data_IF_823422209038
#
_entry.id   IF_823422209038
#
_cell.length_a   1.000
_cell.length_b   1.000
_cell.length_c   1.000
_cell.angle_alpha   90.00
_cell.angle_beta   90.00
_cell.angle_gamma   90.00
#
_symmetry.space_group_name_H-M   'P 1'
#
loop_
_entity.id
_entity.type
_entity.pdbx_description
1 polymer ?
#
# COMPACT_ATOMS: atom_id res chain seq x y z
N UNK A 1 10.49 -18.89 35.61
CA UNK A 1 10.50 -18.27 33.73
C UNK A 1 10.89 -16.72 34.42
N UNK A 2 11.71 -16.27 33.77
CA UNK A 2 13.17 -15.16 33.85
C UNK A 2 11.80 -13.79 33.94
N UNK A 3 11.75 -12.68 34.20
CA UNK A 3 10.86 -11.29 33.23
C UNK A 3 11.77 -11.66 32.26
N UNK A 4 12.68 -11.41 31.50
CA UNK A 4 12.92 -11.52 30.26
C UNK A 4 12.61 -12.39 29.31
N UNK A 5 12.54 -13.77 29.56
CA UNK A 5 11.54 -14.58 29.31
C UNK A 5 10.00 -14.34 28.93
N UNK A 6 9.08 -13.95 29.81
CA UNK A 6 8.27 -13.23 29.93
C UNK A 6 7.54 -12.49 28.82
N UNK A 7 8.76 -11.10 28.98
CA UNK A 7 9.22 -10.08 27.65
C UNK A 7 8.97 -10.29 26.27
N UNK A 8 9.92 -11.49 26.41
CA UNK A 8 9.76 -11.86 24.65
C UNK A 8 8.78 -12.63 23.66
N UNK A 9 8.19 -13.59 25.28
CA UNK A 9 7.08 -14.43 24.55
C UNK A 9 5.68 -13.17 24.64
N UNK A 10 5.82 -12.15 25.22
CA UNK A 10 4.58 -11.43 25.22
C UNK A 10 5.09 -10.44 23.82
N UNK A 11 6.00 -10.36 23.14
CA UNK A 11 6.33 -9.34 22.09
C UNK A 11 6.05 -10.33 21.10
N UNK A 12 6.94 -11.67 20.80
CA UNK A 12 6.59 -12.38 20.20
C UNK A 12 4.74 -12.85 20.16
N UNK A 13 4.28 -12.80 20.82
CA UNK A 13 2.48 -13.42 20.62
C UNK A 13 1.68 -11.97 20.08
N UNK A 14 2.42 -10.58 20.64
CA UNK A 14 1.88 -9.06 19.97
C UNK A 14 1.99 -9.42 18.54
N UNK A 15 3.33 -9.51 17.76
CA UNK A 15 3.56 -9.56 16.43
C UNK A 15 2.65 -10.70 15.75
N UNK A 16 2.55 -11.71 16.22
CA UNK A 16 2.14 -13.00 15.39
C UNK A 16 0.80 -12.70 15.43
N UNK A 17 0.01 -12.21 16.77
CA UNK A 17 -1.10 -11.52 16.42
C UNK A 17 -1.67 -10.83 15.58
N UNK A 18 -1.13 -9.52 15.40
CA UNK A 18 -1.24 -8.68 14.75
C UNK A 18 -0.85 -8.91 13.51
N UNK A 19 0.11 -10.04 12.54
CA UNK A 19 0.12 -10.65 11.28
C UNK A 19 -1.22 -11.46 10.94
N UNK A 20 -1.80 -12.28 12.18
CA UNK A 20 -2.88 -12.89 11.82
C UNK A 20 -4.00 -12.48 11.11
N UNK A 21 -4.14 -10.94 12.15
CA UNK A 21 -4.96 -9.99 11.50
C UNK A 21 -5.19 -9.07 10.15
N UNK A 22 -3.67 -8.83 10.19
CA UNK A 22 -3.74 -8.76 8.93
C UNK A 22 -3.50 -9.25 7.69
N UNK A 23 -2.94 -10.81 7.45
CA UNK A 23 -3.74 -11.34 6.54
C UNK A 23 -5.01 -11.81 6.65
N UNK A 24 -5.81 -11.73 7.69
CA UNK A 24 -7.64 -12.25 7.45
C UNK A 24 -7.83 -10.60 6.66
N UNK A 25 -7.91 -9.73 7.27
CA UNK A 25 -8.17 -8.46 6.95
C UNK A 25 -8.05 -8.51 4.94
N UNK A 26 -6.38 -8.37 5.01
CA UNK A 26 -5.95 -8.40 3.39
C UNK A 26 -6.93 -9.62 2.63
N UNK A 27 -7.51 -10.60 3.63
CA UNK A 27 -7.97 -11.70 2.37
C UNK A 27 -9.57 -11.21 2.45
N UNK A 28 -10.20 -10.36 2.98
CA UNK A 28 -11.22 -9.84 3.28
C UNK A 28 -11.44 -8.94 2.63
N UNK A 29 -10.38 -7.44 2.07
CA UNK A 29 -10.08 -6.99 1.16
C UNK A 29 -10.08 -7.66 -0.04
N UNK A 30 -9.33 -8.71 -0.48
CA UNK A 30 -9.20 -9.62 -1.64
C UNK A 30 -10.51 -9.48 -2.56
N UNK A 31 -11.44 -9.94 -1.05
CA UNK A 31 -12.59 -10.19 -1.55
C UNK A 31 -13.73 -8.97 -2.04
N UNK A 32 -12.79 -7.86 -1.86
CA UNK A 32 -13.68 -6.24 -2.14
C UNK A 32 -14.03 -6.79 -3.75
N UNK A 33 -12.68 -7.12 -4.33
CA UNK A 33 -12.41 -7.70 -6.15
C UNK A 33 -13.96 -7.91 -6.27
N UNK A 34 -14.08 -8.93 -5.76
CA UNK A 34 -15.15 -9.79 -6.72
C UNK A 34 -16.71 -9.38 -6.44
N UNK A 35 -16.76 -8.74 -5.12
CA UNK A 35 -18.07 -7.72 -5.05
C UNK A 35 -18.16 -6.45 -5.90
N UNK A 36 -17.00 -5.87 -6.55
CA UNK A 36 -16.94 -4.93 -7.34
C UNK A 36 -17.61 -5.26 -8.95
N UNK A 37 -16.65 -6.53 -8.98
CA UNK A 37 -16.94 -6.93 -10.11
C UNK A 37 -18.59 -7.78 -10.39
N UNK A 38 -19.19 -7.50 -9.61
CA UNK A 38 -20.90 -7.78 -9.36
C UNK A 38 -21.37 -7.07 -9.51
N UNK A 39 -20.97 -5.82 -8.99
CA UNK A 39 -21.48 -4.35 -8.95
C UNK A 39 -21.69 -4.00 -10.12
N UNK A 40 -20.23 -3.89 -10.74
CA UNK A 40 -20.35 -3.49 -12.64
C UNK A 40 -20.83 -4.55 -12.95
N UNK A 41 -20.67 -5.36 -13.28
CA UNK A 41 -21.66 -6.17 -14.22
C UNK A 41 -23.16 -6.07 -14.06
N UNK A 42 -23.59 -6.45 -13.03
CA UNK A 42 -24.75 -5.63 -12.56
C UNK A 42 -25.88 -4.60 -13.28
N UNK A 43 -24.82 -3.20 -13.06
CA UNK A 43 -25.20 -1.74 -13.66
C UNK A 43 -25.02 -1.98 -14.73
N UNK A 44 -24.21 -2.93 -16.03
CA UNK A 44 -23.98 -2.66 -17.47
C UNK A 44 -24.97 -3.84 -17.77
N UNK A 45 -25.06 -3.07 -19.47
CA UNK A 45 -26.21 -3.75 -20.56
C UNK A 45 -25.86 -5.56 -20.05
N UNK A 46 -26.48 -6.55 -20.02
CA UNK A 46 -26.38 -7.75 -19.70
C UNK A 46 -25.82 -8.10 -21.17
N UNK A 47 -25.71 -7.56 -22.38
CA UNK A 47 -25.02 -8.13 -23.45
C UNK A 47 -23.49 -8.01 -23.41
N UNK A 48 -22.80 -7.35 -22.78
CA UNK A 48 -21.32 -6.35 -22.05
C UNK A 48 -21.14 -6.87 -20.95
N UNK A 49 -21.75 -7.77 -20.35
CA UNK A 49 -21.57 -7.90 -18.90
C UNK A 49 -20.72 -9.41 -19.10
N UNK A 50 -20.08 -9.94 -19.73
CA UNK A 50 -18.87 -11.30 -19.93
C UNK A 50 -17.67 -10.04 -20.55
N UNK A 51 -17.70 -8.68 -20.83
CA UNK A 51 -16.69 -8.04 -21.07
C UNK A 51 -16.01 -7.12 -19.92
N UNK A 52 -17.43 -7.12 -19.59
CA UNK A 52 -17.05 -6.35 -18.02
C UNK A 52 -16.65 -7.23 -16.80
N UNK A 53 -17.09 -8.48 -16.67
CA UNK A 53 -16.39 -9.56 -15.46
C UNK A 53 -14.81 -9.82 -16.40
N UNK A 54 -14.50 -9.75 -17.25
CA UNK A 54 -13.26 -9.96 -17.77
C UNK A 54 -11.83 -8.89 -17.33
N UNK A 55 -12.60 -7.62 -17.44
CA UNK A 55 -11.96 -6.49 -17.55
C UNK A 55 -11.48 -6.28 -16.24
N UNK A 56 -12.65 -6.72 -15.07
CA UNK A 56 -12.85 -6.88 -13.97
C UNK A 56 -11.76 -7.60 -13.25
N UNK A 57 -11.40 -9.25 -13.56
CA UNK A 57 -10.82 -10.08 -13.72
C UNK A 57 -9.51 -9.83 -14.09
N UNK A 58 -9.44 -8.78 -14.97
CA UNK A 58 -7.74 -8.84 -15.72
C UNK A 58 -7.25 -7.56 -14.75
N UNK A 59 -7.74 -6.59 -14.33
CA UNK A 59 -7.31 -5.76 -13.39
C UNK A 59 -6.48 -5.77 -12.28
N UNK A 60 -6.87 -7.17 -11.48
CA UNK A 60 -6.06 -7.92 -10.80
C UNK A 60 -4.60 -8.53 -10.87
N UNK A 61 -4.27 -8.88 -12.08
CA UNK A 61 -2.96 -9.09 -12.23
C UNK A 61 -1.98 -8.14 -12.32
N UNK A 62 -2.84 -7.30 -13.10
CA UNK A 62 -2.00 -5.98 -13.61
C UNK A 62 -1.69 -4.99 -12.52
N UNK A 63 -2.66 -4.90 -11.85
CA UNK A 63 -2.35 -4.41 -10.41
C UNK A 63 -1.60 -4.77 -9.55
N UNK A 64 -1.43 -6.18 -9.27
CA UNK A 64 0.12 -7.00 -8.92
C UNK A 64 1.15 -6.49 -9.33
N UNK A 65 1.35 -6.67 -10.63
CA UNK A 65 2.47 -6.44 -11.52
C UNK A 65 2.94 -4.76 -10.65
N UNK A 66 2.52 -4.09 -11.15
CA UNK A 66 2.70 -2.79 -11.45
C UNK A 66 3.09 -2.58 -9.78
N UNK A 67 2.43 -2.59 -8.86
CA UNK A 67 2.18 -2.63 -7.39
C UNK A 67 3.52 -3.25 -7.24
N UNK A 68 3.80 -4.51 -7.44
CA UNK A 68 5.66 -5.19 -7.36
C UNK A 68 6.29 -4.42 -8.29
N UNK A 69 6.50 -4.18 -9.17
CA UNK A 69 7.33 -3.39 -9.69
C UNK A 69 7.93 -1.75 -9.49
N UNK A 70 6.87 -1.25 -9.03
CA UNK A 70 6.74 0.35 -8.63
C UNK A 70 6.18 0.86 -7.34
N UNK A 71 4.68 0.17 -7.39
CA UNK A 71 4.14 0.62 -6.65
C UNK A 71 4.21 0.68 -4.60
N UNK A 72 5.06 -0.33 -4.96
CA UNK A 72 5.17 -0.63 -3.36
C UNK A 72 6.43 0.57 -2.88
N UNK A 73 7.01 0.80 -4.10
CA UNK A 73 8.52 1.19 -3.39
C UNK A 73 8.04 2.98 -3.40
N UNK A 74 7.35 3.36 -4.27
CA UNK A 74 6.94 4.56 -4.08
C UNK A 74 5.91 4.76 -3.06
N UNK A 75 4.93 4.25 -2.91
CA UNK A 75 3.94 4.00 -1.53
C UNK A 75 4.89 3.92 -0.11
N UNK A 76 5.70 3.18 0.20
CA UNK A 76 6.19 2.68 1.13
C UNK A 76 7.41 2.81 1.31
N UNK A 77 8.44 2.82 0.62
CA UNK A 77 9.44 3.08 0.44
C UNK A 77 10.40 4.23 1.46
N UNK A 78 9.59 5.10 2.11
CA UNK A 78 9.87 6.46 3.04
C UNK A 78 9.57 6.27 3.88
N UNK A 79 8.85 4.86 4.64
CA UNK A 79 8.03 4.62 5.98
C UNK A 79 9.04 4.93 7.16
N UNK A 80 9.80 4.83 7.30
CA UNK A 80 10.77 5.41 8.31
C UNK A 80 11.89 6.57 8.28
N UNK A 81 11.08 7.43 7.35
CA UNK A 81 11.74 8.75 7.22
C UNK A 81 11.16 9.85 7.32
N UNK A 82 10.26 10.13 7.97
CA UNK A 82 8.68 10.94 8.85
C UNK A 82 9.16 10.60 10.33
N UNK A 83 9.78 12.41 10.97
CA UNK A 83 10.26 12.58 12.36
C UNK A 83 9.50 12.46 13.17
N UNK A 84 7.87 11.67 12.94
CA UNK A 84 7.49 10.73 13.47
C UNK A 84 6.86 9.58 12.46
N UNK A 85 7.64 8.58 13.46
CA UNK A 85 7.43 7.07 12.44
C UNK A 85 5.83 6.86 12.05
N UNK A 86 5.07 6.87 11.36
CA UNK A 86 3.94 6.75 11.16
C UNK A 86 3.41 5.69 12.29
N UNK A 87 2.09 6.76 12.95
CA UNK A 87 1.87 6.47 14.68
C UNK A 87 1.34 4.88 14.74
N UNK A 88 1.26 4.08 13.40
CA UNK A 88 1.67 2.24 13.51
C UNK A 88 3.72 2.07 13.47
N UNK A 89 3.76 2.08 14.86
CA UNK A 89 5.15 1.52 15.04
C UNK A 89 4.46 0.59 14.60
N UNK A 90 5.55 -0.19 13.57
CA UNK A 90 5.39 -1.10 12.75
C UNK A 90 4.49 -2.46 13.89
N UNK A 91 3.22 -2.44 13.56
CA UNK A 91 2.37 -3.96 14.29
C UNK A 91 2.66 -5.13 13.78
N UNK A 92 3.21 -4.98 12.43
CA UNK A 92 3.74 -6.20 11.67
C UNK A 92 5.08 -6.73 12.52
N UNK A 93 5.98 -5.85 12.85
CA UNK A 93 7.53 -5.94 13.23
C UNK A 93 8.46 -5.39 13.32
N UNK A 94 9.51 -5.18 13.50
CA UNK A 94 11.07 -4.37 13.27
C UNK A 94 11.33 -4.43 11.65
N UNK A 95 11.07 -5.32 11.32
CA UNK A 95 12.11 -5.55 9.81
C UNK A 95 11.20 -4.37 8.86
N UNK A 96 10.29 -3.89 8.76
CA UNK A 96 9.44 -2.51 8.06
C UNK A 96 10.62 -1.67 8.08
N UNK A 97 11.40 -1.56 9.11
CA UNK A 97 12.39 -0.20 9.41
C UNK A 97 13.93 -0.22 8.61
N UNK A 98 13.53 -1.30 7.46
CA UNK A 98 14.13 -1.50 5.93
C UNK A 98 13.86 -0.52 5.19
N UNK A 99 12.81 -0.14 5.25
CA UNK A 99 11.89 1.14 4.32
C UNK A 99 11.75 2.35 4.87
N UNK A 100 13.09 3.14 4.58
CA UNK A 100 14.01 4.12 4.39
C UNK A 100 14.68 5.50 3.71
N UNK A 101 14.45 5.00 2.49
CA UNK A 101 14.60 5.78 1.60
C UNK A 101 13.77 6.37 0.49
N UNK A 102 13.85 7.83 0.18
CA UNK A 102 13.29 8.76 -0.47
C UNK A 102 13.44 10.22 -1.23
N UNK A 103 12.50 10.68 -1.54
CA UNK A 103 12.50 12.02 -1.80
C UNK A 103 11.67 12.60 -1.74
N UNK A 104 12.10 14.07 -0.54
CA UNK A 104 11.15 14.87 -0.05
C UNK A 104 12.31 15.92 -0.50
N UNK A 105 11.56 17.25 0.66
CA UNK A 105 11.97 18.54 0.76
C UNK A 105 12.04 18.66 2.46
N UNK A 106 13.48 20.02 2.52
CA UNK A 106 13.57 19.99 4.35
C UNK A 106 14.39 18.42 4.59
N UNK A 107 15.58 17.97 3.80
CA UNK A 107 16.28 17.30 4.62
C UNK A 107 17.33 17.52 5.48
N UNK A 108 17.23 16.87 6.47
CA UNK A 108 18.24 17.20 7.61
C UNK A 108 19.71 16.82 6.88
N UNK A 109 20.79 17.26 6.48
CA UNK A 109 22.31 16.85 6.30
C UNK A 109 22.93 16.26 7.36
N UNK A 110 22.49 16.01 8.79
CA UNK A 110 22.56 15.29 9.69
C UNK A 110 21.96 13.45 9.40
N UNK A 111 20.85 13.46 8.96
CA UNK A 111 20.39 12.12 8.65
C UNK A 111 19.72 12.38 7.42
N UNK A 112 20.79 11.47 6.59
CA UNK A 112 20.24 11.38 4.72
C UNK A 112 18.87 10.92 4.82
N UNK A 113 18.10 11.21 4.10
CA UNK A 113 17.08 10.15 3.82
C UNK A 113 15.72 10.73 4.33
N UNK A 114 16.19 11.16 6.02
CA UNK A 114 14.54 12.07 6.73
C UNK A 114 14.34 13.21 5.72
N UNK A 115 13.20 13.61 5.95
CA UNK A 115 12.79 15.03 4.54
C UNK A 115 10.95 15.08 5.78
N UNK A 116 11.74 16.52 6.45
CA UNK A 116 10.29 17.25 6.67
C UNK A 116 8.89 16.89 6.09
N UNK A 117 9.65 17.34 4.61
CA UNK A 117 8.19 16.98 3.43
C UNK A 117 8.11 15.97 2.56
N UNK A 118 8.18 14.39 3.17
CA UNK A 118 8.36 13.19 2.38
C UNK A 118 7.77 13.06 0.82
N UNK A 119 7.83 13.22 -0.15
CA UNK A 119 6.84 13.43 -1.70
C UNK A 119 6.87 11.51 -2.39
N UNK A 120 8.03 10.80 -1.87
CA UNK A 120 8.12 9.76 -2.32
C UNK A 120 8.80 8.77 -1.98
N UNK A 121 8.95 7.05 -1.67
CA UNK A 121 9.92 6.35 -1.43
C UNK A 121 10.45 5.77 -2.89
N UNK A 122 11.83 5.60 -2.71
CA UNK A 122 12.59 5.14 -3.28
C UNK A 122 13.12 3.09 -3.29
N UNK A 123 12.50 2.89 -2.13
CA UNK A 123 12.93 1.61 -1.73
C UNK A 123 12.30 0.39 -1.95
N UNK A 124 12.46 -0.21 -2.31
CA UNK A 124 11.73 -1.25 -2.82
C UNK A 124 11.26 -1.83 -3.86
N UNK A 125 11.54 -1.45 -5.11
CA UNK A 125 11.25 -1.50 -6.66
C UNK A 125 11.95 -3.03 -6.47
N UNK A 126 10.98 -3.55 -6.97
CA UNK A 126 10.40 -4.92 -7.25
C UNK A 126 10.69 -6.04 -6.20
N UNK A 127 10.29 -5.41 -4.82
CA UNK A 127 10.75 -5.94 -3.52
C UNK A 127 12.20 -6.68 -3.51
N UNK A 128 13.28 -5.88 -4.26
CA UNK A 128 14.37 -6.14 -4.21
C UNK A 128 14.83 -6.13 -3.08
N UNK A 129 15.62 -7.29 -2.36
CA UNK A 129 16.11 -7.31 -0.85
C UNK A 129 15.17 -6.83 0.30
N UNK A 130 13.69 -7.63 0.17
CA UNK A 130 12.91 -7.22 1.13
C UNK A 130 12.07 -8.06 1.24
N UNK A 131 13.32 -9.24 2.30
CA UNK A 131 12.82 -10.66 2.75
C UNK A 131 11.76 -10.89 3.74
N UNK A 132 11.81 -9.63 4.46
CA UNK A 132 11.22 -9.86 5.69
C UNK A 132 10.01 -9.60 5.95
N UNK A 133 9.11 -10.49 7.08
CA UNK A 133 7.73 -10.99 6.85
C UNK A 133 7.25 -10.25 7.37
N UNK A 134 7.28 -9.11 7.70
CA UNK A 134 6.65 -7.60 7.95
C UNK A 134 6.67 -6.99 6.54
N UNK A 135 7.63 -6.80 6.13
CA UNK A 135 7.33 -5.82 4.79
C UNK A 135 6.43 -6.84 3.40
N UNK A 136 6.44 -8.17 3.82
CA UNK A 136 5.84 -8.82 3.01
C UNK A 136 4.24 -9.09 3.42
N UNK A 137 3.68 -8.96 4.73
CA UNK A 137 2.48 -8.62 4.94
C UNK A 137 1.61 -7.06 4.23
N UNK A 138 2.70 -6.35 4.99
CA UNK A 138 2.66 -4.82 4.46
C UNK A 138 2.43 -4.95 2.89
N UNK A 139 3.15 -5.62 2.12
CA UNK A 139 3.47 -5.73 0.58
C UNK A 139 1.52 -6.24 0.71
N UNK A 140 1.66 -7.62 0.84
CA UNK A 140 0.15 -8.00 1.05
C UNK A 140 -0.93 -6.87 0.81
N UNK A 141 -1.00 -6.69 2.00
CA UNK A 141 -2.44 -5.84 2.74
C UNK A 141 -2.47 -4.55 1.78
N UNK A 142 -1.41 -3.67 1.12
CA UNK A 142 -1.41 -2.48 0.47
C UNK A 142 -1.79 -2.98 -1.01
N UNK A 143 -1.09 -3.97 -1.76
CA UNK A 143 -1.75 -4.05 -2.85
C UNK A 143 -2.58 -4.36 -2.74
N UNK A 144 -3.78 -5.19 -2.44
CA UNK A 144 -5.06 -5.61 -2.20
C UNK A 144 -5.92 -4.57 -2.39
N UNK A 145 -5.48 -3.27 -1.30
CA UNK A 145 -6.35 -1.73 -1.27
C UNK A 145 -5.94 -0.99 -2.34
N UNK A 146 -4.62 -1.11 -3.13
CA UNK A 146 -4.28 -0.38 -5.18
C UNK A 146 -5.61 -0.73 -5.64
N UNK A 147 -5.42 -2.22 -5.75
CA UNK A 147 -6.14 -2.87 -6.82
C UNK A 147 -8.03 -2.68 -6.67
N UNK A 148 -8.15 -2.95 -4.83
CA UNK A 148 -9.82 -2.81 -5.19
C UNK A 148 -9.90 -1.35 -5.34
N UNK A 149 -9.31 -0.02 -5.34
CA UNK A 149 -9.18 1.27 -5.70
C UNK A 149 -8.91 1.21 -7.61
N UNK A 150 -8.25 0.29 -7.87
CA UNK A 150 -8.59 0.41 -9.21
C UNK A 150 -9.44 0.32 -9.83
N UNK A 151 -10.40 -0.35 -9.61
CA UNK A 151 -11.85 -1.14 -9.61
C UNK A 151 -12.51 0.01 -10.21
N UNK A 152 -12.54 0.82 -8.90
CA UNK A 152 -13.17 2.25 -9.12
C UNK A 152 -13.48 2.62 -10.25
N UNK A 153 -12.85 3.23 -10.72
CA UNK A 153 -12.96 4.30 -11.99
C UNK A 153 -13.04 2.90 -13.17
N UNK A 154 -12.62 1.61 -13.34
CA UNK A 154 -12.99 0.81 -14.40
C UNK A 154 -14.74 0.61 -14.37
N UNK A 155 -15.57 0.75 -12.86
CA UNK A 155 -16.51 0.30 -13.00
C UNK A 155 -17.08 1.88 -13.69
N UNK A 156 -17.03 2.74 -13.23
CA UNK A 156 -17.17 4.34 -13.63
C UNK A 156 -17.22 4.25 -15.59
N UNK A 157 -16.29 3.35 -15.89
CA UNK A 157 -16.48 3.92 -17.21
C UNK A 157 -16.28 2.86 -17.75
N UNK A 158 -17.00 1.48 -17.12
CA UNK A 158 -17.50 0.37 -17.86
C UNK A 158 -18.20 0.51 -19.37
N UNK A 159 -18.14 -0.09 -20.33
CA UNK A 159 -18.37 -0.07 -21.56
C UNK A 159 -17.67 0.89 -22.05
N UNK A 160 -17.14 1.97 -21.92
CA UNK A 160 -16.81 3.12 -22.75
C UNK A 160 -15.08 2.87 -23.21
N UNK A 161 -14.57 2.01 -23.02
CA UNK A 161 -12.88 2.14 -23.27
C UNK A 161 -12.44 0.73 -24.27
N UNK A 162 -11.20 0.95 -24.35
CA UNK A 162 -11.12 -0.26 -25.22
C UNK A 162 -10.13 -1.05 -24.03
N UNK A 163 -9.87 -2.07 -24.48
CA UNK A 163 -9.02 -3.04 -23.85
C UNK A 163 -7.55 -2.26 -23.92
N UNK A 164 -6.97 -2.06 -24.71
CA UNK A 164 -5.94 -2.10 -24.47
C UNK A 164 -5.83 -0.62 -23.74
N UNK A 165 -6.76 0.13 -23.70
CA UNK A 165 -6.47 1.57 -23.02
C UNK A 165 -6.58 0.77 -21.52
N UNK A 166 -7.33 -0.27 -21.17
CA UNK A 166 -7.66 -1.00 -19.97
C UNK A 166 -6.43 -1.51 -19.43
N UNK A 167 -5.95 -2.11 -20.19
CA UNK A 167 -4.47 -2.52 -19.93
C UNK A 167 -3.19 -1.76 -19.38
N UNK A 168 -3.27 -0.42 -19.80
CA UNK A 168 -2.53 0.47 -20.29
C UNK A 168 -2.96 1.06 -18.51
N UNK A 169 -4.19 1.44 -18.24
CA UNK A 169 -4.20 2.18 -17.57
C UNK A 169 -4.61 0.90 -15.77
N UNK A 170 -4.59 -0.21 -15.84
CA UNK A 170 -3.99 -1.28 -15.05
C UNK A 170 -2.95 -1.09 -14.45
N UNK A 171 -1.73 -0.99 -15.39
CA UNK A 171 -0.24 -0.63 -15.23
C UNK A 171 0.35 0.02 -14.62
N UNK A 172 -0.31 1.77 -14.84
CA UNK A 172 -0.52 2.86 -14.63
C UNK A 172 -1.00 3.34 -13.38
N UNK A 173 -2.19 2.84 -12.63
CA UNK A 173 -3.17 3.11 -12.14
C UNK A 173 -2.38 3.29 -10.74
N UNK A 174 -1.38 1.96 -10.64
CA UNK A 174 -0.34 2.09 -9.05
C UNK A 174 0.33 3.40 -9.20
N UNK A 175 0.39 3.73 -9.76
CA UNK A 175 1.45 5.12 -9.53
C UNK A 175 0.65 6.85 -8.89
N UNK A 176 -0.24 6.89 -9.68
CA UNK A 176 -1.04 7.89 -8.45
C UNK A 176 -1.46 7.55 -7.24
N UNK A 177 -1.77 6.58 -6.93
CA UNK A 177 -2.66 5.54 -6.19
C UNK A 177 -1.34 5.58 -5.12
N UNK A 178 -0.50 5.33 -5.15
CA UNK A 178 0.77 4.57 -4.33
C UNK A 178 1.58 5.98 -3.78
N UNK A 179 1.54 7.54 -4.98
CA UNK A 179 1.69 8.42 -4.48
C UNK A 179 1.02 9.03 -3.59
N UNK A 180 -0.14 9.05 -3.51
CA UNK A 180 -1.39 9.50 -2.14
C UNK A 180 -1.03 8.84 -1.26
N UNK A 181 -1.12 7.26 -1.33
CA UNK A 181 -0.43 6.83 -0.14
C UNK A 181 0.53 7.04 0.25
N UNK A 182 1.21 7.47 -0.18
CA UNK A 182 2.97 7.55 0.48
C UNK A 182 2.48 9.22 1.77
N UNK A 183 1.65 10.19 0.65
CA UNK A 183 1.60 11.47 1.90
C UNK A 183 1.09 11.18 2.95
N UNK A 184 -0.30 10.21 3.04
CA UNK A 184 -1.21 9.77 3.92
C UNK A 184 -0.64 8.29 4.75
N UNK A 185 -0.13 7.49 4.47
CA UNK A 185 0.20 6.49 5.17
C UNK A 185 1.69 5.97 5.27
N UNK A 186 2.19 6.51 4.57
CA UNK A 186 3.59 5.89 3.68
C UNK A 186 5.06 6.63 4.30
N UNK A 187 4.77 7.39 5.76
CA UNK A 187 5.51 8.70 6.05
C UNK A 187 5.50 10.06 5.23
N UNK A 188 4.72 10.13 4.25
CA UNK A 188 4.93 11.40 3.32
C UNK A 188 4.25 12.61 4.08
N UNK A 189 4.54 13.81 3.51
CA UNK A 189 3.87 14.98 4.04
C UNK A 189 2.84 15.20 4.98
N UNK A 190 1.79 14.51 4.24
CA UNK A 190 0.74 14.62 5.15
C UNK A 190 0.49 13.90 6.30
N UNK A 191 1.40 12.77 6.28
CA UNK A 191 1.40 12.00 7.75
C UNK A 191 2.38 12.42 8.53
N UNK A 192 3.23 13.63 7.94
CA UNK A 192 3.61 14.95 9.16
C UNK A 192 3.28 16.05 9.41
N UNK A 193 1.94 16.42 8.86
CA UNK A 193 1.43 17.99 8.71
C UNK A 193 1.08 18.22 10.12
N UNK A 194 0.30 17.31 11.51
CA UNK A 194 0.27 17.43 12.60
C UNK A 194 1.49 18.22 13.25
N UNK A 195 3.14 17.42 13.09
CA UNK A 195 3.67 17.77 14.03
C UNK A 195 4.79 19.00 12.92
N UNK A 196 4.63 19.13 11.63
CA UNK A 196 5.36 20.13 11.13
C UNK A 196 4.55 21.53 11.02
N UNK A 197 3.31 21.56 11.69
CA UNK A 197 2.49 22.85 11.27
C UNK A 197 2.24 23.05 13.28
N UNK A 198 2.40 22.41 13.99
CA UNK A 198 2.38 22.57 15.49
C UNK A 198 0.92 22.37 16.07
N UNK A 199 0.28 21.35 15.32
CA UNK A 199 -0.82 20.97 15.29
C UNK A 199 -1.29 19.69 15.93
N UNK A 200 -0.46 19.08 16.21
CA UNK A 200 -0.43 17.66 17.30
C UNK A 200 0.66 17.33 17.24
N UNK A 201 -0.14 15.74 17.53
CA UNK A 201 1.28 14.20 17.48
C UNK A 201 0.57 14.22 16.10
N UNK A 202 1.53 13.57 14.85
CA UNK A 202 1.15 13.37 13.31
C UNK A 202 0.43 14.35 12.80
#
# INVERSE_FOLDING_TARGET
>A
MTPEKLYDRSVHNMFSINMVWVLIAGFLVMFMQAGFMLVEVGLCRAKNGAHTAAMNLMIYPLGCIAFWAYGFAIGWGNWFNGPVAPGWYSALGPGTSILNEGIGIGGDPAAPGIFTYGLMGTKGFFLNGMDDVSVLALFFFMMVFMDTTATIPTGAMAERWSWKNFCLYGLWVALPYCLFANWVWGGGWLAQAGKNWGLGHG
#
